data_IF_973243291714
#
_entry.id   IF_973243291714
#
_cell.length_a   1.000
_cell.length_b   1.000
_cell.length_c   1.000
_cell.angle_alpha   90.00
_cell.angle_beta   90.00
_cell.angle_gamma   90.00
#
_symmetry.space_group_name_H-M   'P 1'
#
loop_
_entity.id
_entity.type
_entity.pdbx_description
1 polymer ?
#
# COMPACT_ATOMS: atom_id res chain seq x y z
N UNK A 1 6.84 -15.88 4.52
CA UNK A 1 7.03 -15.01 5.75
C UNK A 1 7.12 -16.24 6.56
N UNK A 2 8.24 -15.94 7.82
CA UNK A 2 8.50 -16.95 8.26
C UNK A 2 8.41 -15.50 9.46
N UNK A 3 8.51 -16.40 11.27
CA UNK A 3 8.89 -15.39 12.50
C UNK A 3 9.78 -16.56 13.25
N UNK A 4 10.92 -15.80 12.92
CA UNK A 4 11.84 -16.25 14.40
C UNK A 4 11.89 -16.25 15.54
N UNK A 5 11.36 -17.14 16.81
CA UNK A 5 11.37 -16.99 17.89
C UNK A 5 12.76 -17.41 18.78
N UNK A 6 13.01 -16.37 19.64
CA UNK A 6 14.13 -16.01 20.51
C UNK A 6 13.25 -16.19 21.87
N UNK A 7 14.35 -16.56 22.85
CA UNK A 7 14.00 -16.51 24.36
C UNK A 7 13.59 -14.54 24.69
N UNK A 8 12.80 -14.66 23.97
CA UNK A 8 11.68 -13.17 24.19
C UNK A 8 11.67 -12.09 23.14
N UNK A 9 12.12 -12.47 21.85
CA UNK A 9 11.85 -11.84 20.72
C UNK A 9 11.31 -12.72 19.72
N UNK A 10 10.13 -11.74 18.57
CA UNK A 10 10.08 -12.65 17.58
C UNK A 10 9.99 -11.53 16.62
N UNK A 11 10.82 -11.90 15.63
CA UNK A 11 10.78 -11.38 14.11
C UNK A 11 10.30 -11.30 13.67
N UNK A 12 9.53 -10.82 12.18
CA UNK A 12 9.02 -11.13 10.96
C UNK A 12 10.01 -11.16 9.76
N UNK A 13 10.31 -12.06 9.06
CA UNK A 13 11.37 -11.88 8.00
C UNK A 13 10.90 -12.00 6.66
N UNK A 14 11.00 -11.59 5.50
CA UNK A 14 11.02 -11.84 4.38
C UNK A 14 11.42 -13.06 3.86
N UNK A 15 10.50 -13.97 2.85
CA UNK A 15 10.66 -14.95 2.04
C UNK A 15 11.86 -14.93 1.24
N UNK A 16 13.40 -14.65 1.38
CA UNK A 16 14.14 -15.15 0.72
C UNK A 16 14.85 -16.32 1.00
N UNK A 17 14.88 -16.91 -0.23
CA UNK A 17 15.53 -18.70 -0.68
C UNK A 17 16.70 -18.86 0.34
N UNK A 18 16.16 -19.84 1.30
CA UNK A 18 17.29 -20.49 2.19
C UNK A 18 18.30 -21.20 1.10
N UNK A 19 19.50 -20.32 0.74
CA UNK A 19 20.62 -20.92 0.31
C UNK A 19 21.76 -21.07 1.51
N UNK A 20 22.35 -22.36 1.95
CA UNK A 20 23.43 -22.76 2.62
C UNK A 20 23.19 -21.95 4.20
N UNK A 21 22.07 -22.69 4.86
CA UNK A 21 21.91 -22.15 6.57
C UNK A 21 22.04 -20.78 6.81
N UNK A 22 22.38 -19.71 6.15
CA UNK A 22 22.23 -18.51 6.33
C UNK A 22 20.90 -17.68 6.00
N UNK A 23 20.17 -17.35 6.97
CA UNK A 23 18.79 -16.13 6.21
C UNK A 23 19.11 -14.78 6.01
N UNK A 24 19.28 -14.26 4.30
CA UNK A 24 19.48 -13.27 3.87
C UNK A 24 18.20 -12.61 3.82
N UNK A 25 17.27 -12.62 5.30
CA UNK A 25 15.87 -11.86 4.63
C UNK A 25 15.88 -10.28 5.70
N UNK A 26 15.66 -9.66 5.39
CA UNK A 26 15.50 -8.30 5.72
C UNK A 26 14.48 -8.60 6.67
N UNK A 27 14.75 -7.81 8.15
CA UNK A 27 13.73 -7.73 9.67
C UNK A 27 12.74 -6.44 9.41
N UNK A 28 11.29 -7.12 9.03
CA UNK A 28 10.22 -6.35 8.81
C UNK A 28 9.68 -5.87 9.87
N UNK A 29 9.55 -6.48 11.04
CA UNK A 29 8.91 -6.31 12.49
C UNK A 29 9.42 -7.28 13.55
N UNK A 30 9.55 -6.32 14.70
CA UNK A 30 10.04 -6.82 15.49
C UNK A 30 9.15 -6.68 16.92
N UNK A 31 8.97 -8.06 17.41
CA UNK A 31 8.09 -7.98 18.64
C UNK A 31 8.38 -8.46 19.79
N UNK A 32 8.41 -8.05 20.86
CA UNK A 32 9.06 -7.93 21.93
C UNK A 32 7.98 -9.12 23.44
N UNK A 33 8.75 -9.99 23.81
CA UNK A 33 7.75 -10.83 24.98
C UNK A 33 7.24 -10.44 25.84
N UNK A 34 6.27 -10.34 26.29
CA UNK A 34 5.53 -9.66 27.75
C UNK A 34 4.13 -11.07 28.09
N UNK A 35 4.43 -11.45 29.19
CA UNK A 35 3.10 -12.30 29.59
C UNK A 35 3.35 -13.33 28.50
N UNK A 36 4.08 -14.08 27.98
CA UNK A 36 3.66 -15.13 27.18
C UNK A 36 3.36 -14.69 25.74
N UNK A 37 3.40 -13.61 25.57
CA UNK A 37 2.30 -12.82 23.95
C UNK A 37 4.02 -12.25 23.81
N UNK A 38 3.83 -11.78 22.43
CA UNK A 38 4.48 -11.20 21.49
C UNK A 38 3.49 -9.68 21.10
N UNK A 39 4.63 -8.66 21.83
CA UNK A 39 3.97 -6.99 21.07
C UNK A 39 4.61 -6.43 20.27
N UNK A 40 3.90 -5.61 19.24
CA UNK A 40 4.03 -4.79 18.21
C UNK A 40 3.91 -3.60 18.77
N UNK A 41 5.17 -2.74 19.19
CA UNK A 41 5.06 -1.36 19.40
C UNK A 41 5.29 -0.32 18.51
N UNK A 42 4.54 0.14 17.73
CA UNK A 42 5.18 1.11 16.62
C UNK A 42 6.10 2.03 17.32
N UNK A 43 7.06 2.21 17.05
CA UNK A 43 7.79 3.67 17.09
C UNK A 43 6.52 4.80 16.49
N UNK A 44 6.76 5.90 17.45
CA UNK A 44 6.09 6.74 17.36
C UNK A 44 5.95 7.57 15.91
N UNK A 45 5.45 7.49 15.08
CA UNK A 45 5.93 7.95 13.55
C UNK A 45 5.82 9.65 13.71
N UNK A 46 7.01 10.12 13.89
CA UNK A 46 7.74 11.41 14.11
C UNK A 46 7.69 11.95 12.58
N UNK A 47 6.22 13.22 12.52
CA UNK A 47 6.17 13.61 11.29
C UNK A 47 7.35 14.62 10.85
N UNK A 48 7.95 14.41 10.08
CA UNK A 48 8.97 15.18 9.41
C UNK A 48 8.51 16.46 9.55
N UNK A 49 9.47 17.44 10.04
CA UNK A 49 9.62 18.97 10.25
C UNK A 49 9.82 19.46 9.20
N UNK A 50 9.10 19.90 8.27
CA UNK A 50 9.62 20.37 6.37
C UNK A 50 9.50 22.11 7.26
N UNK A 51 10.78 22.56 7.22
CA UNK A 51 11.22 23.99 7.19
C UNK A 51 11.14 24.41 5.57
N UNK A 52 10.17 24.91 4.96
CA UNK A 52 9.90 25.66 3.42
C UNK A 52 10.21 26.52 3.28
N UNK A 53 11.21 27.30 2.82
CA UNK A 53 11.70 28.52 2.55
C UNK A 53 10.60 28.82 1.50
N UNK A 54 9.58 29.65 0.96
CA UNK A 54 8.68 29.87 -0.01
C UNK A 54 9.42 31.07 -0.28
N UNK A 55 10.38 30.87 -1.08
CA UNK A 55 10.14 31.90 -2.42
C UNK A 55 9.29 32.46 -3.05
N UNK A 56 8.40 33.04 -3.31
CA UNK A 56 7.18 33.51 -3.87
C UNK A 56 7.55 34.18 -5.10
N UNK A 57 7.27 33.29 -6.41
CA UNK A 57 7.63 33.46 -7.25
C UNK A 57 6.40 33.48 -8.55
N UNK A 58 5.26 33.94 -7.76
CA UNK A 58 4.14 34.41 -8.35
C UNK A 58 4.18 34.89 -9.63
N UNK A 59 4.73 35.79 -10.71
CA UNK A 59 5.09 36.23 -11.19
C UNK A 59 4.82 35.88 -12.76
N UNK A 60 5.46 34.33 -13.19
CA UNK A 60 5.98 34.05 -14.45
C UNK A 60 4.48 32.95 -15.30
N UNK A 61 3.13 33.14 -14.74
CA UNK A 61 1.93 32.18 -14.94
C UNK A 61 1.06 32.84 -16.09
N UNK A 62 1.17 33.97 -17.04
CA UNK A 62 0.63 34.41 -17.73
C UNK A 62 0.69 33.51 -19.48
N UNK A 63 2.34 33.21 -19.81
CA UNK A 63 2.36 31.85 -20.99
C UNK A 63 1.59 30.88 -20.40
N UNK A 64 0.65 30.16 -21.44
CA UNK A 64 0.05 29.06 -21.51
C UNK A 64 0.89 28.28 -21.14
N UNK A 65 0.49 27.42 -20.08
CA UNK A 65 0.42 26.58 -18.76
C UNK A 65 1.05 24.85 -19.74
N UNK A 66 1.94 24.67 -19.51
CA UNK A 66 2.02 23.30 -19.45
C UNK A 66 1.18 21.94 -19.21
N UNK A 67 0.46 21.07 -20.57
CA UNK A 67 -0.82 20.53 -19.51
C UNK A 67 -0.19 19.32 -18.89
N UNK A 68 0.99 19.10 -18.71
CA UNK A 68 1.83 17.64 -17.68
C UNK A 68 1.84 18.23 -16.36
N UNK A 69 2.44 19.57 -16.24
CA UNK A 69 2.25 20.23 -14.82
C UNK A 69 0.94 20.08 -14.33
N UNK A 70 0.19 20.68 -14.79
CA UNK A 70 -1.20 20.37 -14.46
C UNK A 70 -1.80 18.64 -14.18
N UNK A 71 -1.56 18.26 -15.03
CA UNK A 71 -1.60 16.50 -14.75
C UNK A 71 -1.02 16.27 -13.34
N UNK A 72 0.39 16.88 -13.55
CA UNK A 72 0.94 15.85 -11.63
C UNK A 72 0.41 17.03 -10.40
N UNK A 73 0.15 18.29 -10.49
CA UNK A 73 -0.71 18.79 -9.44
C UNK A 73 -2.13 18.21 -9.10
N UNK A 74 -3.03 18.00 -10.22
CA UNK A 74 -4.14 17.30 -10.32
C UNK A 74 -3.65 15.71 -10.04
N UNK A 75 -3.15 15.10 -9.42
CA UNK A 75 -3.05 14.22 -8.62
C UNK A 75 -3.18 13.09 -9.66
N UNK A 76 -2.61 13.34 -10.84
CA UNK A 76 -2.61 12.43 -12.14
C UNK A 76 -3.56 12.44 -12.64
N UNK A 77 -4.60 13.21 -12.45
CA UNK A 77 -6.02 13.39 -13.06
C UNK A 77 -5.89 13.25 -15.28
N UNK A 78 -6.83 12.50 -15.30
CA UNK A 78 -6.38 11.93 -16.81
C UNK A 78 -6.51 12.88 -17.81
N UNK A 79 -5.70 12.76 -18.96
CA UNK A 79 -4.77 13.87 -19.73
C UNK A 79 -6.45 14.49 -20.46
N UNK A 80 -7.37 13.61 -21.10
CA UNK A 80 -8.81 14.15 -21.12
C UNK A 80 -9.41 15.09 -20.26
N UNK A 81 -9.53 14.80 -18.93
CA UNK A 81 -9.87 15.51 -18.02
C UNK A 81 -9.42 17.21 -17.93
N UNK A 82 -7.83 17.44 -17.77
CA UNK A 82 -7.27 18.73 -18.31
C UNK A 82 -7.28 19.13 -19.68
N UNK A 83 -7.81 18.49 -21.03
CA UNK A 83 -8.41 19.13 -22.12
C UNK A 83 -9.44 20.09 -22.16
N UNK A 84 -10.61 19.67 -21.00
CA UNK A 84 -11.65 20.08 -21.16
C UNK A 84 -12.00 21.21 -20.04
N UNK A 85 -10.77 21.03 -19.18
CA UNK A 85 -10.64 22.31 -17.85
C UNK A 85 -10.62 23.64 -18.25
N UNK A 86 -9.71 24.29 -19.04
CA UNK A 86 -10.45 25.79 -19.17
C UNK A 86 -11.79 26.06 -20.20
N UNK A 87 -12.34 25.12 -20.56
CA UNK A 87 -13.64 25.34 -21.05
C UNK A 87 -14.83 24.95 -19.47
N UNK A 88 -14.32 24.50 -19.07
CA UNK A 88 -15.17 23.91 -17.19
C UNK A 88 -15.05 25.27 -16.08
N UNK A 89 -13.95 25.76 -16.11
CA UNK A 89 -13.43 26.54 -14.94
C UNK A 89 -13.23 27.79 -15.05
N UNK A 90 -13.78 28.54 -14.58
CA UNK A 90 -13.24 30.41 -14.74
C UNK A 90 -11.52 30.75 -14.05
N UNK A 91 -10.75 31.31 -14.93
CA UNK A 91 -9.47 31.31 -14.16
C UNK A 91 -8.25 30.16 -14.60
N UNK A 92 -8.84 29.21 -15.50
CA UNK A 92 -7.81 28.13 -15.84
C UNK A 92 -7.79 29.01 -17.21
N UNK A 93 -5.68 29.34 -17.38
CA UNK A 93 -5.39 29.60 -19.01
C UNK A 93 -5.42 28.09 -19.76
N UNK A 94 -5.47 28.57 -20.70
CA UNK A 94 -5.53 27.22 -21.61
C UNK A 94 -3.99 26.63 -21.54
N UNK A 95 -4.58 25.53 -21.63
CA UNK A 95 -3.25 24.00 -21.22
C UNK A 95 -2.87 23.77 -22.60
N UNK A 96 -1.76 23.95 -22.72
CA UNK A 96 -0.42 23.80 -23.90
C UNK A 96 -0.33 21.87 -24.25
N UNK A 97 -0.70 21.06 -24.95
CA UNK A 97 -0.40 20.11 -25.10
C UNK A 97 1.38 19.69 -25.59
N UNK A 98 2.04 19.53 -25.07
CA UNK A 98 3.44 19.33 -25.62
C UNK A 98 3.68 17.94 -26.36
N UNK A 99 4.40 18.20 -27.53
CA UNK A 99 4.31 16.90 -28.59
C UNK A 99 5.23 16.13 -28.74
N UNK A 100 6.27 16.27 -27.46
CA UNK A 100 7.12 15.40 -26.81
C UNK A 100 6.28 14.34 -25.05
N UNK A 101 5.84 14.99 -25.11
CA UNK A 101 4.81 14.22 -23.62
C UNK A 101 3.80 13.26 -24.40
N UNK A 102 3.95 12.40 -25.14
CA UNK A 102 3.12 11.21 -25.14
C UNK A 102 3.63 10.24 -24.77
N UNK A 103 4.51 10.15 -23.88
CA UNK A 103 4.91 8.87 -23.10
C UNK A 103 3.76 8.88 -22.12
N UNK A 104 4.06 7.69 -21.50
CA UNK A 104 2.78 7.34 -20.07
C UNK A 104 3.63 7.95 -19.07
N UNK A 105 2.90 8.57 -18.42
CA UNK A 105 3.60 9.24 -16.75
C UNK A 105 3.80 8.00 -15.70
N UNK A 106 5.54 8.28 -15.31
CA UNK A 106 5.33 7.39 -14.51
C UNK A 106 4.41 6.99 -13.10
N UNK A 107 4.03 8.08 -12.46
CA UNK A 107 2.98 7.66 -11.66
C UNK A 107 2.02 7.41 -11.70
N UNK A 108 1.30 7.84 -13.18
CA UNK A 108 0.07 6.70 -13.72
C UNK A 108 0.32 5.69 -13.91
N UNK A 109 1.46 5.23 -14.57
CA UNK A 109 2.13 3.53 -14.81
C UNK A 109 2.13 3.04 -13.44
N UNK A 110 2.88 3.30 -12.20
CA UNK A 110 2.94 2.88 -10.81
C UNK A 110 1.71 3.08 -10.02
N UNK A 111 0.78 4.06 -10.25
CA UNK A 111 -0.37 4.07 -9.75
C UNK A 111 -2.17 3.61 -10.05
N UNK A 112 -1.83 3.53 -11.31
CA UNK A 112 -2.99 2.59 -12.15
C UNK A 112 -2.90 1.42 -12.64
N UNK A 113 -1.31 0.75 -12.33
CA UNK A 113 -1.24 -0.47 -12.94
C UNK A 113 -2.30 -1.40 -12.22
N UNK A 114 -2.68 -2.44 -13.07
CA UNK A 114 -3.79 -3.55 -12.62
C UNK A 114 -2.82 -4.84 -12.25
N UNK A 115 -3.01 -4.93 -10.91
CA UNK A 115 -3.16 -6.68 -11.04
C UNK A 115 -2.75 -7.30 -12.33
N UNK A 116 -2.29 -8.37 -12.65
CA UNK A 116 -2.65 -8.76 -13.17
C UNK A 116 -4.05 -10.19 -12.92
N UNK A 117 -4.92 -10.70 -13.43
CA UNK A 117 -5.76 -11.75 -12.64
C UNK A 117 -4.78 -12.81 -12.15
N UNK A 118 -5.06 -13.39 -11.03
CA UNK A 118 -4.47 -14.48 -10.42
C UNK A 118 -5.14 -15.25 -11.01
N UNK A 119 -4.32 -16.70 -11.41
CA UNK A 119 -5.12 -18.08 -11.57
C UNK A 119 -5.63 -18.95 -10.90
N UNK A 120 -6.87 -19.69 -11.49
CA UNK A 120 -7.44 -20.40 -10.34
C UNK A 120 -6.95 -21.44 -9.90
N UNK A 121 -6.71 -21.44 -8.48
CA UNK A 121 -5.76 -22.57 -7.29
C UNK A 121 -6.49 -24.33 -8.38
N UNK A 122 -5.65 -24.80 -8.64
CA UNK A 122 -5.30 -26.15 -9.29
C UNK A 122 -5.46 -27.44 -8.05
N UNK A 123 -5.50 -26.69 -6.99
CA UNK A 123 -5.26 -27.49 -5.66
C UNK A 123 -6.84 -27.61 -4.81
N UNK A 124 -7.90 -28.15 -4.69
CA UNK A 124 -8.68 -28.25 -4.35
C UNK A 124 -8.48 -29.32 -2.67
N UNK A 125 -9.05 -29.73 -1.51
CA UNK A 125 -9.28 -30.89 -0.65
C UNK A 125 -9.54 -31.60 -0.90
N UNK A 126 -9.03 -32.83 -1.08
CA UNK A 126 -9.78 -34.93 -0.95
C UNK A 126 -10.09 -35.13 -0.18
N UNK A 127 -10.02 -34.78 0.99
CA UNK A 127 -10.93 -35.25 2.25
C UNK A 127 -10.96 -33.95 3.36
N UNK A 128 -11.95 -34.25 4.31
CA UNK A 128 -12.41 -33.27 5.31
C UNK A 128 -10.78 -32.76 6.33
N UNK A 129 -10.69 -32.06 6.63
CA UNK A 129 -9.67 -31.18 7.26
C UNK A 129 -8.47 -30.98 6.45
N UNK A 130 -8.31 -31.63 5.59
CA UNK A 130 -6.98 -31.66 4.48
C UNK A 130 -6.12 -30.26 4.40
N UNK A 131 -6.75 -28.63 4.09
CA UNK A 131 -6.80 -28.25 3.54
C UNK A 131 -7.60 -26.82 4.95
N UNK A 132 -7.14 -26.40 5.78
CA UNK A 132 -8.04 -24.91 6.16
C UNK A 132 -7.66 -23.99 6.55
N UNK A 133 -8.31 -23.35 5.49
CA UNK A 133 -8.11 -21.53 5.44
C UNK A 133 -8.86 -21.00 6.79
N UNK A 134 -7.61 -20.11 7.36
CA UNK A 134 -7.53 -18.93 8.32
C UNK A 134 -7.31 -17.77 8.33
N UNK A 135 -7.89 -16.70 9.29
CA UNK A 135 -8.60 -15.30 8.80
C UNK A 135 -8.29 -14.60 10.53
N UNK A 136 -7.55 -14.05 10.78
CA UNK A 136 -7.62 -13.08 12.22
C UNK A 136 -8.51 -12.32 11.89
N UNK A 137 -9.40 -11.38 11.96
CA UNK A 137 -10.18 -10.12 11.75
C UNK A 137 -10.53 -9.67 13.31
N UNK A 138 -9.49 -7.96 13.00
CA UNK A 138 -9.33 -7.45 14.25
C UNK A 138 -8.72 -6.19 14.16
N UNK A 139 -8.52 -5.32 15.42
CA UNK A 139 -9.45 -5.76 16.72
C UNK A 139 -10.52 -4.94 16.13
N UNK A 140 -11.44 -5.08 16.65
CA UNK A 140 -13.09 -4.30 16.85
C UNK A 140 -12.78 -3.28 17.54
N UNK A 141 -13.49 -1.95 17.58
CA UNK A 141 -13.56 -0.64 18.06
C UNK A 141 -14.19 -1.28 19.42
N UNK A 142 -15.42 -2.02 19.58
CA UNK A 142 -15.84 -2.44 20.58
C UNK A 142 -16.09 -3.67 20.80
N UNK A 143 -16.13 -4.01 22.16
CA UNK A 143 -15.47 -5.32 22.50
C UNK A 143 -16.79 -6.61 22.61
N UNK A 144 -16.80 -7.84 22.10
CA UNK A 144 -18.04 -8.68 22.42
C UNK A 144 -18.74 -8.64 23.96
N UNK A 145 -19.25 -9.28 24.16
CA UNK A 145 -20.31 -9.68 25.26
C UNK A 145 -18.94 -10.26 26.25
N UNK A 146 -18.28 -11.16 25.85
CA UNK A 146 -17.20 -11.72 26.67
C UNK A 146 -16.00 -11.10 26.60
N UNK A 147 -15.86 -9.70 26.40
CA UNK A 147 -14.62 -8.89 26.18
C UNK A 147 -13.50 -9.44 24.96
N UNK A 148 -13.86 -10.54 23.61
CA UNK A 148 -12.81 -10.35 23.01
C UNK A 148 -13.13 -9.08 22.38
N UNK A 149 -12.04 -9.09 21.27
CA UNK A 149 -11.70 -7.50 20.06
C UNK A 149 -11.10 -8.79 19.03
N UNK A 150 -10.94 -9.79 18.91
CA UNK A 150 -10.65 -10.47 17.13
C UNK A 150 -11.55 -11.40 17.57
N UNK A 151 -11.66 -11.56 16.04
CA UNK A 151 -12.94 -12.78 16.11
C UNK A 151 -11.25 -14.01 14.85
N UNK A 152 -10.94 -15.50 15.12
CA UNK A 152 -10.57 -16.01 14.11
C UNK A 152 -11.80 -16.36 12.93
N UNK A 153 -11.24 -16.66 12.20
CA UNK A 153 -12.42 -17.90 11.14
C UNK A 153 -11.11 -19.19 10.64
N UNK A 154 -12.56 -20.58 10.24
CA UNK A 154 -12.11 -21.47 10.16
C UNK A 154 -12.25 -22.12 8.72
N UNK A 155 -12.30 -22.06 7.56
CA UNK A 155 -13.03 -22.86 6.32
C UNK A 155 -12.03 -24.25 5.97
N UNK A 156 -13.06 -24.97 6.42
CA UNK A 156 -12.32 -26.25 5.60
C UNK A 156 -12.63 -26.35 4.23
N UNK A 157 -11.57 -26.63 3.51
CA UNK A 157 -11.42 -26.12 1.69
C UNK A 157 -12.41 -27.46 1.25
N UNK A 158 -12.47 -28.42 1.81
CA UNK A 158 -13.13 -29.87 1.21
C UNK A 158 -14.88 -29.73 1.39
N UNK A 159 -15.12 -28.85 3.04
CA UNK A 159 -16.75 -28.94 2.97
C UNK A 159 -17.24 -27.73 2.57
N UNK A 160 -16.13 -26.70 2.42
CA UNK A 160 -16.95 -25.47 2.03
C UNK A 160 -17.26 -24.77 0.63
#
# INVERSE_FOLDING_TARGET
YYTVVGDNKAILVTKDWLNKGKAHGDVLMTFKASNRCYWYYPEELVAPSVSASHESTALASLETTDRELWHKRFGHAARRTLTHLPTQVEGVPPLRRNKDQRGMCDGCMLGKQHKHPYPASEKRASKPLELIHTDLMGPWPTQSLEGSRYTISFYDDFSS
#
